data_IF_218993956504
#
_entry.id   IF_218993956504
#
_cell.length_a   1.000
_cell.length_b   1.000
_cell.length_c   1.000
_cell.angle_alpha   90.00
_cell.angle_beta   90.00
_cell.angle_gamma   90.00
#
_symmetry.space_group_name_H-M   'P 1'
#
loop_
_entity.id
_entity.type
_entity.pdbx_description
1 polymer ?
#
# COMPACT_ATOMS: atom_id res chain seq x y z
N UNK A 1 10.69 -9.09 -2.81
CA UNK A 1 9.27 -10.21 -2.25
C UNK A 1 8.49 -9.17 -1.47
N UNK A 2 7.18 -9.59 -2.17
CA UNK A 2 5.97 -8.58 -2.01
C UNK A 2 5.34 -9.04 -0.32
N UNK A 3 4.53 -8.34 0.19
CA UNK A 3 4.08 -8.77 1.64
C UNK A 3 2.56 -8.42 1.05
N UNK A 4 1.84 -9.03 2.02
CA UNK A 4 0.31 -8.82 1.66
C UNK A 4 -0.56 -9.38 3.00
N UNK A 5 -1.22 -8.33 3.24
CA UNK A 5 -2.22 -9.16 4.19
C UNK A 5 -3.49 -9.79 3.86
N UNK A 6 -3.24 -11.08 4.12
CA UNK A 6 -4.27 -11.74 3.40
C UNK A 6 -5.35 -11.49 4.20
N UNK A 7 -7.19 -11.20 3.44
CA UNK A 7 -8.16 -11.22 3.75
C UNK A 7 -8.46 -12.39 3.71
N UNK A 8 -8.99 -13.56 4.96
CA UNK A 8 -9.37 -14.78 4.79
C UNK A 8 -10.86 -14.63 4.83
N UNK A 9 -12.01 -15.40 4.66
CA UNK A 9 -13.30 -15.35 5.25
C UNK A 9 -13.29 -17.21 5.03
N UNK A 10 -12.13 -17.94 4.71
CA UNK A 10 -11.92 -19.60 5.03
C UNK A 10 -11.62 -19.88 6.39
N UNK A 11 -12.45 -20.94 6.97
CA UNK A 11 -11.75 -21.37 8.11
C UNK A 11 -10.64 -21.14 8.59
N UNK A 12 -10.06 -21.43 7.79
CA UNK A 12 -8.77 -21.76 7.72
C UNK A 12 -7.65 -20.73 7.24
N UNK A 13 -8.11 -19.23 7.29
CA UNK A 13 -7.05 -18.73 6.59
C UNK A 13 -6.25 -17.67 8.39
N UNK A 14 -5.22 -17.40 8.53
CA UNK A 14 -5.06 -16.59 9.20
C UNK A 14 -4.40 -15.19 9.09
N UNK A 15 -4.87 -14.51 9.63
CA UNK A 15 -4.20 -12.89 9.09
C UNK A 15 -2.44 -12.60 9.12
N UNK A 16 -1.48 -12.54 8.40
CA UNK A 16 -0.54 -12.39 8.48
C UNK A 16 0.30 -11.73 7.21
N UNK A 17 1.70 -11.66 7.58
CA UNK A 17 2.58 -11.21 6.33
C UNK A 17 3.00 -12.16 5.59
N UNK A 18 2.44 -12.28 4.26
CA UNK A 18 3.22 -13.58 3.59
C UNK A 18 4.21 -13.14 2.28
N UNK A 19 4.73 -13.98 2.04
CA UNK A 19 5.80 -13.50 0.80
C UNK A 19 5.48 -14.80 0.01
N UNK A 20 6.04 -14.45 -1.25
CA UNK A 20 5.40 -14.49 -2.44
C UNK A 20 6.33 -14.60 -3.48
N UNK A 21 6.74 -15.11 -5.02
CA UNK A 21 7.24 -14.90 -5.80
C UNK A 21 6.76 -14.17 -6.82
N UNK A 22 7.20 -13.23 -7.48
CA UNK A 22 6.54 -12.50 -8.54
C UNK A 22 6.43 -13.37 -10.45
N UNK A 23 6.08 -14.33 -9.95
CA UNK A 23 6.09 -15.32 -11.26
C UNK A 23 4.59 -16.00 -11.36
N UNK A 24 4.15 -16.87 -12.19
CA UNK A 24 3.41 -17.49 -12.48
C UNK A 24 3.19 -18.36 -11.55
N UNK A 25 1.80 -19.13 -11.41
CA UNK A 25 1.65 -20.28 -10.33
C UNK A 25 1.84 -19.99 -8.83
N UNK A 26 1.79 -18.22 -8.37
CA UNK A 26 2.23 -17.86 -7.33
C UNK A 26 1.98 -18.85 -5.81
N UNK A 27 2.66 -19.33 -5.29
CA UNK A 27 2.03 -19.88 -3.44
C UNK A 27 2.54 -19.26 -2.55
N UNK A 28 1.56 -18.24 -1.54
CA UNK A 28 1.79 -17.74 -0.42
C UNK A 28 2.66 -18.37 0.77
N UNK A 29 3.93 -17.78 1.05
CA UNK A 29 4.60 -18.63 1.88
C UNK A 29 4.01 -17.44 3.47
N UNK A 30 3.95 -18.20 4.58
CA UNK A 30 3.70 -17.60 5.86
C UNK A 30 5.20 -17.12 6.35
N UNK A 31 5.19 -15.78 6.74
CA UNK A 31 6.43 -15.14 7.10
C UNK A 31 6.13 -15.22 8.83
N UNK A 32 4.79 -14.65 9.10
CA UNK A 32 4.53 -14.15 10.38
C UNK A 32 3.07 -13.82 10.16
N UNK A 33 2.21 -14.91 10.69
CA UNK A 33 0.96 -14.87 11.19
C UNK A 33 0.80 -14.47 12.87
N UNK A 34 -0.63 -13.74 12.86
CA UNK A 34 -1.36 -12.77 13.79
C UNK A 34 -2.16 -11.73 13.93
N UNK A 35 -3.22 -12.03 14.66
CA UNK A 35 -4.41 -11.08 14.73
C UNK A 35 -4.24 -10.11 14.05
N UNK A 36 -2.99 -9.04 15.12
CA UNK A 36 -2.45 -8.02 14.49
C UNK A 36 -2.35 -7.32 13.55
N UNK A 37 -1.80 -8.13 12.33
CA UNK A 37 -1.65 -7.77 11.10
C UNK A 37 -2.52 -7.60 10.24
N UNK A 38 -3.82 -7.58 10.59
CA UNK A 38 -4.94 -6.85 9.90
C UNK A 38 -4.99 -5.36 9.56
N UNK A 39 -3.64 -5.28 8.75
CA UNK A 39 -3.33 -3.83 8.57
C UNK A 39 -4.26 -3.06 7.22
N UNK A 40 -4.42 -1.85 7.92
CA UNK A 40 -4.96 -1.00 6.20
C UNK A 40 -4.23 -0.32 5.14
N UNK A 41 -2.69 -0.42 5.87
CA UNK A 41 -1.58 0.06 4.91
C UNK A 41 -0.38 -0.19 5.53
N UNK A 42 0.53 -0.67 4.60
CA UNK A 42 1.65 -0.88 5.42
C UNK A 42 3.05 -0.88 4.26
N UNK A 43 4.22 -0.50 4.72
CA UNK A 43 5.51 -0.60 4.10
C UNK A 43 7.03 -1.17 4.41
N UNK A 44 7.92 -1.84 3.37
CA UNK A 44 8.66 -1.90 3.84
C UNK A 44 9.75 -0.75 3.96
N UNK A 45 10.76 -0.03 4.69
CA UNK A 45 11.43 0.34 4.86
C UNK A 45 13.00 0.06 5.58
N UNK A 46 13.80 0.17 4.85
CA UNK A 46 15.43 -0.27 5.23
C UNK A 46 15.11 -1.51 6.90
N UNK A 47 14.88 -2.38 6.40
CA UNK A 47 14.48 -3.60 7.81
C UNK A 47 13.56 -3.49 8.25
N UNK A 48 12.47 -2.35 8.32
CA UNK A 48 11.31 -2.55 9.19
C UNK A 48 10.60 -2.55 8.46
N UNK A 49 9.21 -3.14 8.82
CA UNK A 49 7.90 -3.28 8.10
C UNK A 49 6.78 -2.10 9.19
N UNK A 50 6.55 -1.55 8.74
CA UNK A 50 5.26 -0.55 9.29
C UNK A 50 4.64 -0.05 8.59
N UNK A 51 3.11 -0.37 9.18
CA UNK A 51 1.45 -0.04 9.01
C UNK A 51 0.97 0.14 9.98
N UNK A 52 -0.37 0.93 9.68
CA UNK A 52 -1.71 1.04 10.22
C UNK A 52 -2.65 -0.26 10.09
N UNK A 53 -3.42 -0.23 11.03
CA UNK A 53 -4.59 -0.66 11.29
C UNK A 53 -5.55 0.25 12.06
N UNK A 54 -6.52 0.26 10.56
CA UNK A 54 -7.84 1.14 11.32
C UNK A 54 -9.28 0.53 11.67
N UNK A 55 -9.63 1.11 12.29
CA UNK A 55 -11.12 0.45 13.48
C UNK A 55 -12.21 1.44 12.71
N UNK A 56 -13.28 1.07 11.67
CA UNK A 56 -14.13 1.67 11.54
C UNK A 56 -15.35 1.22 11.65
N UNK A 57 -16.59 1.80 12.15
CA UNK A 57 -17.88 1.40 11.81
C UNK A 57 -18.28 2.56 11.24
N UNK A 58 -19.57 1.82 10.20
CA UNK A 58 -19.94 3.08 9.26
C UNK A 58 -18.86 3.81 8.72
N UNK A 59 -19.19 5.25 8.84
CA UNK A 59 -18.19 6.30 7.87
C UNK A 59 -17.33 6.87 9.36
N UNK A 60 -17.72 6.02 10.81
CA UNK A 60 -17.05 6.60 11.42
C UNK A 60 -15.30 6.03 12.06
N UNK A 61 -14.65 6.35 12.09
CA UNK A 61 -13.49 6.37 12.49
C UNK A 61 -13.25 5.90 13.76
N UNK A 62 -12.74 4.75 14.32
CA UNK A 62 -13.17 4.39 15.74
C UNK A 62 -11.65 4.08 16.55
N UNK A 63 -10.44 3.93 15.71
CA UNK A 63 -9.53 3.52 16.15
C UNK A 63 -8.20 3.48 14.80
N UNK A 64 -7.01 4.27 15.16
CA UNK A 64 -6.12 3.95 14.59
C UNK A 64 -4.79 3.67 15.09
N UNK A 65 -4.32 2.36 14.73
CA UNK A 65 -2.77 2.28 15.67
C UNK A 65 -1.94 1.89 14.55
N UNK A 66 -0.69 2.11 14.85
CA UNK A 66 0.47 2.41 13.97
C UNK A 66 1.57 1.17 14.82
N UNK A 67 1.91 0.44 14.07
CA UNK A 67 2.81 -0.87 14.02
C UNK A 67 4.23 -0.81 13.54
N UNK A 68 4.87 -1.07 14.15
CA UNK A 68 6.73 -0.61 13.66
C UNK A 68 7.20 -2.69 14.23
N UNK A 69 7.54 -3.32 13.25
CA UNK A 69 8.37 -4.57 13.04
C UNK A 69 9.80 -4.63 12.44
N UNK A 70 10.47 -4.95 13.57
CA UNK A 70 11.49 -5.92 12.73
C UNK A 70 11.78 -6.87 11.93
N UNK A 71 12.09 -6.77 10.57
CA UNK A 71 12.29 -8.04 10.17
C UNK A 71 12.86 -8.55 9.89
N UNK A 72 14.23 -8.96 10.95
CA UNK A 72 14.86 -9.83 11.56
C UNK A 72 14.21 -10.29 12.54
N UNK A 73 13.49 -11.17 12.46
CA UNK A 73 12.81 -12.10 13.31
C UNK A 73 11.21 -11.93 13.81
N UNK A 74 10.89 -10.49 12.57
CA UNK A 74 9.30 -10.08 12.85
C UNK A 74 9.07 -9.63 14.08
N UNK A 75 9.52 -9.53 15.44
CA UNK A 75 9.05 -8.52 15.83
C UNK A 75 8.85 -7.77 15.95
N UNK A 76 7.27 -7.36 16.95
CA UNK A 76 6.89 -6.15 17.29
C UNK A 76 7.60 -5.10 17.87
N UNK A 77 8.42 -4.11 17.61
CA UNK A 77 9.42 -2.78 18.51
C UNK A 77 8.01 -2.07 18.63
N UNK A 78 7.35 -1.72 18.09
CA UNK A 78 6.20 0.04 18.18
C UNK A 78 4.81 -0.71 18.23
N UNK A 79 4.37 -0.31 19.22
CA UNK A 79 2.74 0.14 18.59
C UNK A 79 2.43 1.51 19.67
N UNK A 80 1.75 2.16 18.30
CA UNK A 80 1.37 3.70 18.92
C UNK A 80 -0.19 3.09 18.70
N UNK A 81 -0.95 4.50 19.34
CA UNK A 81 -2.15 4.82 19.30
C UNK A 81 -2.87 5.83 18.87
N UNK A 82 -2.67 6.01 17.76
CA UNK A 82 -2.87 7.30 17.14
C UNK A 82 -4.36 8.11 17.22
N UNK A 83 -5.11 9.32 17.45
CA UNK A 83 -5.79 9.99 16.96
C UNK A 83 -6.93 9.45 16.43
N UNK A 84 -8.27 8.90 16.76
CA UNK A 84 -9.11 8.25 15.88
C UNK A 84 -9.69 9.35 15.06
N UNK A 85 -9.25 9.16 13.65
CA UNK A 85 -9.51 10.60 12.80
C UNK A 85 -9.28 10.29 11.09
N UNK A 86 -10.01 10.61 10.34
CA UNK A 86 -9.48 10.47 8.84
C UNK A 86 -8.23 11.09 8.72
N UNK A 87 -8.32 12.06 9.18
CA UNK A 87 -6.83 12.33 9.00
C UNK A 87 -5.31 11.58 9.33
N UNK A 88 -5.70 10.82 10.29
CA UNK A 88 -5.09 9.36 10.30
C UNK A 88 -5.25 8.05 9.83
N UNK A 89 -5.87 8.35 8.81
CA UNK A 89 -6.69 7.34 8.36
C UNK A 89 -5.85 7.43 6.80
N UNK A 90 -4.55 6.12 6.34
CA UNK A 90 -3.61 6.04 4.94
C UNK A 90 -4.60 5.06 4.30
N UNK A 91 -4.61 5.69 2.88
CA UNK A 91 -5.22 4.92 1.69
C UNK A 91 -3.82 4.08 1.19
N UNK A 92 -2.78 4.31 1.47
CA UNK A 92 -1.57 4.08 0.45
C UNK A 92 -0.26 4.28 1.14
N UNK A 93 0.88 3.35 1.43
CA UNK A 93 2.40 3.64 1.85
C UNK A 93 3.19 3.32 0.41
N UNK A 94 4.27 4.32 0.82
CA UNK A 94 5.42 4.42 -0.42
C UNK A 94 6.39 4.58 0.25
N UNK A 95 8.06 3.75 0.50
CA UNK A 95 8.88 4.56 0.99
C UNK A 95 10.10 4.61 -0.05
N UNK A 96 10.40 5.92 0.36
CA UNK A 96 11.72 6.33 -1.17
C UNK A 96 13.12 6.08 -0.52
N UNK A 97 14.00 5.17 -0.73
CA UNK A 97 14.86 4.23 -0.63
C UNK A 97 16.00 5.60 -0.78
N UNK A 98 15.85 6.82 -1.79
CA UNK A 98 16.91 8.17 -1.91
C UNK A 98 16.53 8.93 -0.94
N UNK A 99 15.89 9.11 -0.69
CA UNK A 99 15.80 10.31 0.52
C UNK A 99 15.44 9.59 1.97
N UNK A 100 15.10 8.08 2.11
CA UNK A 100 15.05 7.83 3.30
C UNK A 100 13.43 8.17 4.07
N UNK A 101 13.10 8.56 3.01
CA UNK A 101 11.54 9.07 4.14
C UNK A 101 10.11 8.28 3.36
N UNK A 102 9.26 7.91 3.97
CA UNK A 102 7.77 7.05 4.14
C UNK A 102 7.37 8.25 4.12
N UNK A 103 6.62 8.22 2.47
CA UNK A 103 5.35 8.49 2.03
C UNK A 103 3.53 8.06 2.57
N UNK A 104 2.86 8.87 2.65
CA UNK A 104 1.43 7.86 2.43
C UNK A 104 0.14 8.84 1.78
N UNK A 105 -0.52 8.14 1.30
CA UNK A 105 -1.58 9.10 1.10
C UNK A 105 -2.47 9.01 2.23
N UNK A 106 -2.99 9.77 2.56
CA UNK A 106 -4.35 9.69 4.06
C UNK A 106 -5.50 10.32 3.68
N UNK A 107 -6.39 10.45 3.87
CA UNK A 107 -7.72 10.93 4.06
C UNK A 107 -7.81 12.22 4.89
N UNK A 108 -8.84 13.15 4.65
CA UNK A 108 -8.92 14.37 5.37
C UNK A 108 -10.26 14.62 6.02
N UNK A 109 -10.61 14.81 7.61
CA UNK A 109 -11.98 15.35 7.81
C UNK A 109 -13.02 15.92 6.85
N UNK A 110 -12.14 16.60 5.82
CA UNK A 110 -12.75 17.34 4.38
C UNK A 110 -13.10 16.47 3.71
N UNK A 111 -12.96 15.28 3.53
CA UNK A 111 -13.20 14.36 2.76
C UNK A 111 -12.49 14.49 1.39
N UNK A 112 -10.97 14.93 1.59
CA UNK A 112 -10.35 15.22 0.17
C UNK A 112 -9.00 13.80 0.41
N UNK A 113 -8.26 14.35 0.10
CA UNK A 113 -6.92 13.44 0.34
C UNK A 113 -5.49 13.76 -0.12
N UNK A 114 -4.74 14.12 0.94
CA UNK A 114 -3.56 14.44 1.41
C UNK A 114 -2.57 13.70 0.98
N UNK A 115 -1.49 13.66 0.55
CA UNK A 115 0.04 13.38 0.74
C UNK A 115 0.60 13.76 1.68
N UNK A 116 1.20 12.97 2.22
CA UNK A 116 2.02 13.20 4.03
C UNK A 116 3.61 12.14 3.83
N UNK A 117 4.24 13.27 4.41
CA UNK A 117 5.33 12.20 5.39
C UNK A 117 5.01 11.41 6.81
N UNK A 118 6.01 10.06 7.13
CA UNK A 118 5.34 9.42 8.16
C UNK A 118 6.15 9.42 8.91
N UNK A 119 6.01 10.12 9.66
CA UNK A 119 7.60 9.50 11.17
C UNK A 119 7.49 8.09 11.43
N UNK A 120 8.51 7.24 11.45
CA UNK A 120 9.21 6.22 11.21
C UNK A 120 8.52 5.31 12.58
N UNK A 121 8.69 6.37 13.88
CA UNK A 121 9.19 5.60 14.89
C UNK A 121 7.84 5.76 15.62
N UNK A 122 6.85 6.94 15.73
CA UNK A 122 6.24 7.54 15.64
C UNK A 122 4.48 7.08 15.12
N UNK A 123 4.55 6.81 14.14
CA UNK A 123 3.89 7.07 12.85
C UNK A 123 2.74 8.21 12.19
N UNK A 124 2.51 9.22 12.93
CA UNK A 124 2.07 10.57 12.68
C UNK A 124 2.74 11.13 11.58
N UNK A 125 1.75 11.03 10.84
CA UNK A 125 1.35 11.72 9.71
C UNK A 125 1.40 13.27 9.27
N UNK A 126 2.47 13.95 8.50
CA UNK A 126 2.90 15.03 8.40
C UNK A 126 2.74 15.58 7.25
N UNK A 127 1.50 16.43 6.71
CA UNK A 127 0.91 16.75 5.32
C UNK A 127 1.83 17.62 4.28
N UNK A 128 2.54 17.05 3.39
CA UNK A 128 3.35 18.19 2.59
C UNK A 128 2.66 18.38 1.15
N UNK A 129 1.64 17.54 0.75
CA UNK A 129 0.68 18.50 -0.27
C UNK A 129 -0.98 17.82 -0.23
N UNK A 130 -1.44 18.47 -1.07
CA UNK A 130 -2.72 18.11 -1.37
C UNK A 130 -2.70 17.21 -2.65
N UNK A 131 -3.74 16.08 -2.64
CA UNK A 131 -3.67 15.56 -4.19
C UNK A 131 -5.61 15.58 -4.18
N UNK A 132 -6.25 16.49 -3.86
CA UNK A 132 -7.63 16.69 -4.16
C UNK A 132 -8.43 15.50 -3.59
N UNK A 133 -8.90 15.00 -4.80
CA UNK A 133 -10.44 13.80 -4.51
C UNK A 133 -9.87 12.40 -4.76
N UNK A 134 -8.94 12.51 -5.38
CA UNK A 134 -8.20 11.36 -6.09
C UNK A 134 -7.77 10.31 -4.71
N UNK A 135 -8.20 8.93 -5.28
CA UNK A 135 -7.35 8.14 -4.25
C UNK A 135 -6.63 7.79 -4.76
N UNK A 136 -4.99 6.99 -4.40
CA UNK A 136 -4.12 6.36 -4.54
C UNK A 136 -4.24 5.01 -4.33
N UNK A 137 -4.77 3.70 -4.48
CA UNK A 137 -5.21 2.55 -3.74
C UNK A 137 -3.93 2.33 -3.60
N UNK A 138 -2.97 2.96 -4.24
CA UNK A 138 -1.28 2.27 -4.20
C UNK A 138 -0.27 3.35 -4.53
N UNK A 139 0.68 3.16 -3.57
CA UNK A 139 2.13 4.27 -4.05
C UNK A 139 3.35 2.87 -3.70
N UNK A 140 4.30 3.39 -5.04
CA UNK A 140 5.47 2.92 -5.35
C UNK A 140 6.26 3.98 -5.35
N UNK A 141 7.84 3.92 -4.83
CA UNK A 141 9.12 4.54 -5.20
C UNK A 141 10.09 4.13 -6.43
N UNK A 142 10.45 4.69 -7.62
CA UNK A 142 11.17 4.00 -8.57
C UNK A 142 12.89 4.52 -7.48
N UNK A 143 13.56 4.45 -7.79
CA UNK A 143 15.42 3.91 -7.41
C UNK A 143 15.55 5.21 -7.61
N UNK A 144 15.00 6.20 -9.21
CA UNK A 144 15.25 7.80 -9.05
C UNK A 144 14.59 8.74 -7.88
N UNK A 145 13.46 7.94 -7.47
CA UNK A 145 12.74 8.80 -5.84
C UNK A 145 11.52 9.15 -7.13
N UNK A 146 10.91 8.90 -8.21
CA UNK A 146 9.49 9.34 -8.92
C UNK A 146 8.63 8.20 -7.99
N UNK A 147 7.81 9.20 -7.39
CA UNK A 147 6.53 8.62 -7.16
C UNK A 147 5.51 8.09 -8.28
N UNK A 148 4.70 6.78 -7.79
CA UNK A 148 4.10 6.28 -8.81
C UNK A 148 2.80 6.10 -7.92
N UNK A 149 2.07 6.29 -8.42
CA UNK A 149 0.35 5.75 -7.79
C UNK A 149 -1.17 5.28 -8.95
N UNK A 150 -1.32 4.28 -8.26
CA UNK A 150 -2.33 3.67 -9.38
C UNK A 150 -3.96 4.13 -8.63
N UNK A 151 -4.60 4.64 -9.43
CA UNK A 151 -5.44 5.48 -8.62
C UNK A 151 -6.86 4.75 -8.79
N UNK A 152 -7.97 5.13 -8.44
CA UNK A 152 -9.46 4.78 -8.23
C UNK A 152 -10.23 4.96 -9.41
N UNK A 153 -9.65 5.93 -10.43
CA UNK A 153 -9.84 5.75 -11.87
C UNK A 153 -9.16 4.75 -12.80
N UNK A 154 -8.29 3.74 -12.41
CA UNK A 154 -7.65 2.46 -12.76
C UNK A 154 -6.31 3.10 -13.60
N UNK A 155 -5.78 4.57 -13.50
CA UNK A 155 -5.01 5.15 -14.40
C UNK A 155 -3.64 4.94 -13.27
N UNK A 156 -2.13 4.71 -14.48
CA UNK A 156 -1.75 5.18 -13.47
C UNK A 156 -1.09 6.42 -13.58
N UNK A 157 -0.63 6.78 -12.10
CA UNK A 157 0.46 8.47 -12.37
C UNK A 157 1.69 8.75 -11.80
N UNK A 158 2.29 9.64 -12.13
CA UNK A 158 3.42 10.47 -11.29
C UNK A 158 2.74 11.16 -10.88
N UNK A 159 3.51 11.51 -9.50
CA UNK A 159 2.69 12.55 -8.50
C UNK A 159 4.02 13.02 -8.28
N UNK A 160 4.03 14.30 -8.62
CA UNK A 160 4.97 15.24 -7.69
C UNK A 160 4.88 15.37 -5.98
N UNK A 161 5.91 14.99 -4.91
CA UNK A 161 5.67 14.73 -4.02
C UNK A 161 6.02 15.79 -2.99
N UNK A 162 6.54 17.45 -3.63
CA UNK A 162 6.56 18.84 -2.98
C UNK A 162 4.82 19.71 -3.52
N UNK A 163 4.36 18.98 -4.43
CA UNK A 163 2.90 20.12 -4.91
C UNK A 163 1.72 19.27 -4.88
N UNK A 164 1.83 17.61 -5.05
CA UNK A 164 0.45 16.93 -4.74
C UNK A 164 0.17 16.55 -6.44
N UNK A 165 0.73 17.50 -7.35
CA UNK A 165 0.26 17.23 -8.48
C UNK A 165 0.88 16.18 -9.33
N UNK A 166 -0.32 15.33 -9.76
CA UNK A 166 0.14 14.47 -10.82
C UNK A 166 -0.35 14.33 -12.23
N UNK A 167 0.32 13.36 -12.64
CA UNK A 167 0.49 13.42 -14.45
C UNK A 167 0.32 12.28 -14.63
N UNK A 168 -1.05 11.71 -15.32
CA UNK A 168 -1.50 10.50 -15.97
C UNK A 168 -0.42 10.13 -16.88
N UNK A 169 0.25 8.98 -16.75
CA UNK A 169 0.76 8.11 -17.57
C UNK A 169 -0.28 7.29 -18.76
N UNK A 170 -1.25 6.50 -18.03
CA UNK A 170 -1.77 5.61 -19.33
C UNK A 170 -3.32 4.91 -17.92
N UNK A 171 -4.05 4.48 -19.05
CA UNK A 171 -5.03 3.07 -17.84
C UNK A 171 -4.22 2.07 -18.31
N UNK A 172 -4.49 1.45 -16.73
CA UNK A 172 -4.11 -0.10 -16.28
C UNK A 172 -5.08 -0.71 -17.42
N UNK A 173 -6.28 -0.67 -17.40
CA UNK A 173 -7.02 -1.82 -17.88
C UNK A 173 -7.84 -2.40 -16.78
N UNK A 174 -7.84 -1.99 -15.89
CA UNK A 174 -7.82 -2.45 -14.94
C UNK A 174 -8.81 -1.81 -13.70
N UNK A 175 -10.03 -1.15 -13.12
CA UNK A 175 -10.45 -0.97 -12.28
C UNK A 175 -10.51 -1.61 -11.25
N UNK A 176 -9.42 -0.95 -10.23
CA UNK A 176 -9.60 -1.01 -9.05
C UNK A 176 -10.86 -1.30 -7.54
N UNK A 177 -10.71 -2.02 -7.08
CA UNK A 177 -11.43 -2.37 -5.50
C UNK A 177 -10.79 -2.70 -4.57
N UNK A 178 -11.21 -1.43 -3.48
CA UNK A 178 -10.79 -2.10 -2.34
C UNK A 178 -9.31 -1.64 -1.62
N UNK A 179 -8.78 -2.11 -0.18
CA UNK A 179 -7.12 -2.23 0.11
C UNK A 179 -6.49 -3.02 -1.27
N UNK A 180 -5.41 -2.60 -1.48
CA UNK A 180 -4.44 -3.15 -2.49
C UNK A 180 -3.02 -2.48 -2.40
N UNK A 181 -1.80 -3.07 -2.73
CA UNK A 181 -0.36 -2.86 -3.01
C UNK A 181 0.24 -3.06 -3.94
N UNK A 182 1.22 -1.97 -4.41
CA UNK A 182 2.12 -2.39 -5.70
C UNK A 182 3.42 -1.82 -5.08
N UNK A 183 4.12 -2.54 -5.43
CA UNK A 183 5.95 -2.15 -5.38
C UNK A 183 6.64 -1.93 -6.92
N UNK A 184 7.76 -1.50 -6.17
CA UNK A 184 8.59 -1.16 -7.80
C UNK A 184 10.00 -1.97 -7.05
N UNK A 185 10.33 -3.25 -7.67
CA UNK A 185 11.65 -3.80 -8.02
C UNK A 185 12.39 -2.75 -8.32
N UNK A 186 13.16 -2.35 -7.31
CA UNK A 186 14.59 -1.69 -7.83
C UNK A 186 15.89 -1.78 -8.49
N UNK A 187 15.87 -3.14 -8.42
CA UNK A 187 16.79 -3.78 -9.15
C UNK A 187 16.54 -3.97 -10.64
N UNK A 188 14.94 -3.78 -10.95
CA UNK A 188 14.66 -4.47 -12.23
C UNK A 188 14.03 -3.38 -12.87
N UNK A 189 13.43 -2.43 -11.78
CA UNK A 189 12.43 -1.28 -12.46
C UNK A 189 11.43 -1.90 -12.80
N UNK A 190 11.23 -3.02 -12.40
CA UNK A 190 9.27 -3.19 -12.93
C UNK A 190 8.40 -3.34 -11.73
N UNK A 191 7.20 -2.83 -11.91
CA UNK A 191 6.08 -2.91 -11.16
C UNK A 191 5.32 -3.54 -10.76
N UNK A 192 4.83 -4.14 -9.67
CA UNK A 192 4.31 -5.74 -9.65
C UNK A 192 3.17 -5.19 -8.50
N UNK A 193 2.16 -5.25 -9.35
CA UNK A 193 0.64 -4.89 -8.68
C UNK A 193 -0.09 -6.16 -8.26
N UNK A 194 -0.37 -6.44 -6.75
CA UNK A 194 -1.58 -7.26 -6.13
C UNK A 194 -2.92 -6.11 -6.25
N UNK A 195 -3.78 -6.81 -6.97
CA UNK A 195 -4.57 -6.21 -7.03
C UNK A 195 -5.97 -7.04 -7.09
N UNK A 196 -6.99 -6.41 -6.69
CA UNK A 196 -8.32 -6.66 -6.44
C UNK A 196 -9.13 -5.88 -7.25
N UNK A 197 -10.10 -5.84 -8.81
CA UNK A 197 -10.79 -5.63 -9.46
C UNK A 197 -12.05 -5.46 -9.00
N UNK A 198 -12.85 -4.53 -9.51
CA UNK A 198 -14.19 -4.17 -9.47
C UNK A 198 -15.18 -5.57 -8.91
N UNK A 199 -14.57 -6.57 -9.63
CA UNK A 199 -15.55 -7.78 -9.27
C UNK A 199 -15.33 -8.66 -8.38
N UNK A 200 -14.35 -7.72 -7.74
CA UNK A 200 -13.50 -9.01 -6.22
C UNK A 200 -12.85 -10.11 -6.62
N UNK A 201 -12.37 -9.97 -7.72
CA UNK A 201 -10.93 -11.25 -8.50
C UNK A 201 -9.87 -10.69 -8.09
N UNK A 202 -9.00 -11.22 -7.64
CA UNK A 202 -7.66 -10.94 -6.90
C UNK A 202 -6.44 -11.49 -8.21
N UNK A 203 -5.42 -11.00 -8.27
CA UNK A 203 -4.20 -11.50 -8.98
C UNK A 203 -3.14 -10.31 -8.63
N UNK A 204 -1.76 -11.07 -9.35
CA UNK A 204 -0.87 -9.76 -9.36
C UNK A 204 -0.61 -9.75 -10.94
N UNK A 205 0.23 -8.71 -11.31
CA UNK A 205 0.12 -7.88 -12.49
C UNK A 205 1.34 -7.20 -12.37
N UNK A 206 1.94 -7.10 -13.50
CA UNK A 206 3.22 -6.18 -14.08
C UNK A 206 2.70 -5.08 -14.60
N UNK A 207 3.15 -3.89 -14.40
CA UNK A 207 2.03 -2.76 -14.68
C UNK A 207 3.62 -2.07 -15.39
N UNK A 208 3.58 -1.89 -16.75
CA UNK A 208 4.08 -0.60 -17.27
C UNK A 208 4.35 0.55 -16.87
N UNK A 209 5.31 1.34 -16.83
CA UNK A 209 5.67 2.33 -16.01
C UNK A 209 5.79 3.63 -17.14
N UNK A 210 6.00 3.00 -18.76
CA UNK A 210 6.11 3.63 -19.69
C UNK A 210 4.38 4.29 -20.47
N UNK A 211 3.48 3.31 -19.90
CA UNK A 211 2.27 3.52 -20.96
C UNK A 211 1.13 3.02 -19.73
N UNK A 212 1.41 2.79 -18.71
CA UNK A 212 0.30 2.18 -17.62
C UNK A 212 0.08 0.52 -17.91
N UNK A 213 -0.18 0.20 -18.18
CA UNK A 213 -0.67 -1.09 -18.82
C UNK A 213 -0.33 -2.12 -17.96
N UNK A 214 -1.29 -2.77 -17.49
CA UNK A 214 -1.00 -4.07 -16.66
C UNK A 214 -1.20 -5.65 -17.59
N UNK A 215 -0.33 -6.09 -17.16
CA UNK A 215 -0.19 -7.77 -17.71
C UNK A 215 -0.30 -8.55 -16.52
N UNK A 216 -1.29 -9.67 -16.77
CA UNK A 216 -1.27 -10.44 -15.94
C UNK A 216 -0.07 -11.33 -15.08
N UNK A 217 0.44 -11.58 -14.25
CA UNK A 217 1.16 -12.70 -14.31
C UNK A 217 1.22 -13.58 -13.34
N UNK A 218 -0.11 -13.64 -12.29
CA UNK A 218 -0.60 -14.71 -11.91
C UNK A 218 -1.94 -14.47 -11.07
N UNK A 219 -2.93 -15.66 -11.76
CA UNK A 219 -4.20 -15.33 -10.78
C UNK A 219 -4.21 -15.85 -9.12
N UNK A 220 -4.92 -15.22 -8.40
CA UNK A 220 -5.34 -15.65 -7.47
C UNK A 220 -6.55 -16.23 -7.11
N UNK A 221 -7.68 -16.42 -7.44
CA UNK A 221 -8.69 -16.97 -7.17
C UNK A 221 -8.49 -18.44 -7.45
N UNK A 222 -7.62 -19.08 -8.26
CA UNK A 222 -7.57 -20.36 -8.62
C UNK A 222 -6.68 -21.21 -7.66
N UNK A 223 -6.65 -20.63 -6.05
CA UNK A 223 -5.87 -21.07 -5.43
C UNK A 223 -6.15 -21.12 -4.27
#
# INVERSE_FOLDING_TARGET
MTYSSKWSTSENGEFGIYSFPAEEGTTFTPVKTAADFNLSAAVYADGKFCGYRVTTYGSTVYGVNYYLFDTDGWTRDIQQTLKASYDNYPISLAYDSKTKTIYGQFMSEAGTTRLCTVDLLSGQPTQVASTGDRMYFTLSFDKEGTLYGIADDGNLYTINTATGTAASIGATGIMPSNSQSATIDLNTGKMYWAAINNKLQSALYEVNLDNGKASLVSDYDET
#
